data_IF_455368284503
#
_entry.id   IF_455368284503
#
_cell.length_a   1.000
_cell.length_b   1.000
_cell.length_c   1.000
_cell.angle_alpha   90.00
_cell.angle_beta   90.00
_cell.angle_gamma   90.00
#
_symmetry.space_group_name_H-M   'P 1'
#
loop_
_entity.id
_entity.type
_entity.pdbx_description
1 polymer ?
#
# COMPACT_ATOMS: atom_id res chain seq x y z
N UNK A 1 16.27 23.61 10.36
CA UNK A 1 16.26 22.48 10.56
C UNK A 1 15.56 21.48 10.44
N UNK A 2 15.10 21.91 12.20
CA UNK A 2 13.92 20.83 12.44
C UNK A 2 12.67 21.14 11.82
N UNK A 3 12.36 21.93 11.73
CA UNK A 3 10.92 22.13 10.48
C UNK A 3 10.87 21.15 9.49
N UNK A 4 11.81 21.10 8.69
CA UNK A 4 12.07 20.57 7.56
C UNK A 4 11.64 19.17 7.48
N UNK A 5 12.59 18.47 8.75
CA UNK A 5 12.33 16.95 9.20
C UNK A 5 10.90 16.63 9.51
N UNK A 6 10.02 17.35 10.39
CA UNK A 6 8.65 17.68 11.28
C UNK A 6 7.78 17.81 9.75
N UNK A 7 8.15 18.33 8.65
CA UNK A 7 7.49 18.63 7.41
C UNK A 7 7.30 17.37 6.42
N UNK A 8 8.36 16.57 6.02
CA UNK A 8 9.13 15.34 5.63
C UNK A 8 8.31 14.45 6.18
N UNK A 9 8.38 13.91 7.63
CA UNK A 9 7.67 13.09 8.63
C UNK A 9 6.43 13.04 8.39
N UNK A 10 5.82 14.37 8.03
CA UNK A 10 4.40 14.63 8.25
C UNK A 10 3.67 13.74 6.20
N UNK A 11 4.42 14.57 5.55
CA UNK A 11 4.52 14.02 4.65
C UNK A 11 4.20 12.17 3.92
N UNK A 12 5.20 11.74 5.06
CA UNK A 12 5.33 10.46 4.79
C UNK A 12 4.68 10.16 5.52
N UNK A 13 4.21 10.15 6.46
CA UNK A 13 3.20 9.46 7.11
C UNK A 13 1.74 9.68 6.70
N UNK A 14 1.24 11.00 6.20
CA UNK A 14 0.21 10.86 5.24
C UNK A 14 0.02 10.35 4.43
N UNK A 15 1.46 10.38 3.41
CA UNK A 15 0.94 9.73 1.91
C UNK A 15 0.66 7.92 2.19
N UNK A 16 1.88 8.32 3.34
CA UNK A 16 1.65 6.37 3.14
C UNK A 16 0.34 5.85 3.83
N UNK A 17 -0.07 6.42 5.03
CA UNK A 17 -1.65 6.09 5.48
C UNK A 17 -2.26 5.75 4.55
N UNK A 18 -2.31 7.07 3.86
CA UNK A 18 -3.29 7.80 2.67
C UNK A 18 -3.74 6.43 1.93
N UNK A 19 -1.96 6.10 1.13
CA UNK A 19 -1.97 4.91 0.15
C UNK A 19 -2.54 3.74 1.00
N UNK A 20 -2.25 3.19 2.06
CA UNK A 20 -3.19 1.69 2.93
C UNK A 20 -4.60 2.03 2.85
N UNK A 21 -5.31 3.41 3.39
CA UNK A 21 -6.52 3.16 3.23
C UNK A 21 -7.02 3.70 1.78
N UNK A 22 -6.79 4.06 1.00
CA UNK A 22 -6.86 4.18 -0.35
C UNK A 22 -6.49 2.83 -1.42
N UNK A 23 -5.91 1.80 -0.46
CA UNK A 23 -5.66 -0.01 -1.34
C UNK A 23 -6.54 0.30 -2.23
N UNK A 24 -7.95 -0.41 -1.77
CA UNK A 24 -8.96 -0.78 -2.37
C UNK A 24 -9.50 0.29 -3.78
N UNK A 25 -9.45 1.25 -3.30
CA UNK A 25 -10.13 2.40 -4.41
C UNK A 25 -8.87 2.29 -5.58
N UNK A 26 -7.38 2.59 -5.23
CA UNK A 26 -6.52 2.57 -6.51
C UNK A 26 -6.64 1.32 -7.35
N UNK A 27 -6.75 0.37 -6.49
CA UNK A 27 -6.94 -1.63 -7.37
C UNK A 27 -7.73 -1.24 -8.04
N UNK A 28 -9.07 -0.81 -7.88
CA UNK A 28 -10.22 -0.71 -8.29
C UNK A 28 -9.90 0.60 -9.88
N UNK A 29 -9.56 1.62 -9.38
CA UNK A 29 -9.48 1.86 -10.21
C UNK A 29 -8.48 2.16 -11.43
N UNK A 30 -7.39 1.34 -11.00
CA UNK A 30 -6.04 1.11 -12.13
C UNK A 30 -6.12 -0.48 -12.44
N UNK A 31 -7.34 -1.09 -12.53
CA UNK A 31 -7.40 -2.53 -12.61
C UNK A 31 -6.16 -3.28 -12.37
N UNK A 32 -5.66 -3.51 -11.42
CA UNK A 32 -4.41 -4.20 -10.67
C UNK A 32 -4.34 -5.35 -10.83
N UNK A 33 -5.49 -5.91 -10.14
CA UNK A 33 -6.31 -7.36 -10.19
C UNK A 33 -5.63 -8.09 -11.93
N UNK A 34 -5.01 -7.24 -12.62
CA UNK A 34 -5.28 -7.52 -14.39
C UNK A 34 -3.67 -8.39 -14.57
N UNK A 35 -3.04 -7.40 -13.42
CA UNK A 35 -1.49 -8.02 -13.10
C UNK A 35 -0.75 -8.62 -12.61
N UNK A 36 -2.13 -9.13 -11.41
CA UNK A 36 -1.76 -9.94 -10.51
C UNK A 36 -1.35 -11.62 -11.82
N UNK A 37 -0.29 -12.21 -11.31
CA UNK A 37 -0.53 -13.47 -11.58
C UNK A 37 -0.87 -14.46 -10.81
N UNK A 38 -1.04 -15.27 -11.19
CA UNK A 38 -1.62 -16.44 -10.08
C UNK A 38 -0.65 -17.67 -10.95
N UNK A 39 -0.19 -18.48 -10.26
CA UNK A 39 0.05 -19.87 -10.38
C UNK A 39 -0.86 -21.10 -10.82
N UNK A 40 -1.79 -21.39 -9.75
CA UNK A 40 -2.47 -21.76 -9.26
C UNK A 40 -3.96 -21.49 -10.28
N UNK A 41 -4.35 -21.25 -11.51
CA UNK A 41 -5.46 -21.00 -12.33
C UNK A 41 -6.01 -22.26 -12.16
N UNK A 42 -5.61 -23.19 -12.97
CA UNK A 42 -6.26 -24.34 -13.31
C UNK A 42 -7.00 -25.06 -11.82
N UNK A 43 -6.63 -24.54 -10.49
CA UNK A 43 -7.01 -25.37 -9.35
C UNK A 43 -8.01 -24.96 -8.91
N UNK A 44 -8.29 -23.70 -8.98
CA UNK A 44 -9.36 -22.68 -8.35
C UNK A 44 -10.71 -22.09 -9.55
N UNK A 45 -12.21 -22.15 -8.74
CA UNK A 45 -12.87 -21.22 -9.90
C UNK A 45 -13.04 -19.82 -10.55
N UNK A 46 -12.74 -19.56 -11.60
CA UNK A 46 -12.71 -18.40 -11.84
C UNK A 46 -13.32 -17.09 -11.16
N UNK A 47 -14.46 -16.86 -10.08
CA UNK A 47 -14.93 -16.26 -8.87
C UNK A 47 -13.81 -16.21 -8.19
N UNK A 48 -13.50 -17.52 -7.26
CA UNK A 48 -11.74 -17.65 -6.52
C UNK A 48 -11.24 -16.41 -6.89
N UNK A 49 -10.58 -16.97 -8.58
CA UNK A 49 -9.45 -16.40 -8.79
C UNK A 49 -9.72 -14.96 -9.03
N UNK A 50 -10.68 -14.41 -9.38
CA UNK A 50 -10.85 -12.69 -9.20
C UNK A 50 -10.39 -12.24 -8.37
N UNK A 51 -11.04 -12.86 -7.11
CA UNK A 51 -11.64 -12.53 -5.49
C UNK A 51 -9.80 -12.68 -5.41
N UNK A 52 -8.93 -13.40 -5.30
CA UNK A 52 -7.96 -14.26 -5.03
C UNK A 52 -6.92 -12.49 -5.58
N UNK A 53 -6.68 -12.35 -7.22
CA UNK A 53 -6.32 -11.33 -7.90
C UNK A 53 -6.76 -10.19 -7.14
N UNK A 54 -7.61 -9.58 -7.21
CA UNK A 54 -7.83 -8.37 -6.29
C UNK A 54 -7.27 -8.40 -5.04
N UNK A 55 -7.32 -9.24 -3.95
CA UNK A 55 -6.98 -9.29 -2.50
C UNK A 55 -5.49 -9.21 -2.71
N UNK A 56 -4.73 -9.95 -3.38
CA UNK A 56 -3.30 -9.92 -3.47
C UNK A 56 -2.88 -8.36 -3.76
N UNK A 57 -3.75 -7.74 -5.26
CA UNK A 57 -3.13 -6.37 -5.55
C UNK A 57 -3.67 -5.37 -4.33
N UNK A 58 -4.53 -5.54 -3.61
CA UNK A 58 -4.88 -4.45 -2.42
C UNK A 58 -3.75 -4.87 -1.41
N UNK A 59 -3.40 -6.33 -1.14
CA UNK A 59 -2.27 -6.42 -0.04
C UNK A 59 -0.64 -5.55 -0.95
N UNK A 60 -0.44 -5.58 -2.09
CA UNK A 60 0.50 -5.21 -2.55
C UNK A 60 0.52 -3.52 -2.95
N UNK A 61 -0.23 -2.95 -3.07
CA UNK A 61 -0.51 -1.41 -2.57
C UNK A 61 0.08 -1.13 -1.14
N UNK A 62 -0.87 -1.84 -0.33
CA UNK A 62 -0.82 -1.50 1.32
C UNK A 62 0.39 -1.48 1.84
N UNK A 63 1.56 -2.80 1.15
CA UNK A 63 2.64 -3.24 1.34
C UNK A 63 3.31 -1.75 1.15
N UNK A 64 3.26 -1.28 -0.54
CA UNK A 64 3.64 -0.16 -0.97
C UNK A 64 3.70 1.03 0.02
N UNK A 65 2.13 1.07 0.34
CA UNK A 65 1.73 2.92 1.38
C UNK A 65 2.80 2.54 2.81
N UNK A 66 2.84 1.13 3.47
CA UNK A 66 3.16 0.94 4.57
C UNK A 66 4.76 1.23 4.23
N UNK A 67 5.59 1.40 3.41
CA UNK A 67 6.74 1.68 2.99
C UNK A 67 7.45 2.63 2.67
N UNK A 68 6.45 3.34 2.06
CA UNK A 68 6.54 4.98 2.12
C UNK A 68 5.44 5.76 3.82
N UNK A 69 5.23 4.91 4.52
CA UNK A 69 4.97 5.66 5.77
C UNK A 69 5.94 5.38 6.64
N UNK A 70 6.84 3.87 6.36
CA UNK A 70 8.00 3.86 7.28
C UNK A 70 8.98 5.01 7.78
N UNK A 71 9.77 5.84 6.45
CA UNK A 71 10.63 6.66 6.71
C UNK A 71 9.96 7.53 7.80
N UNK A 72 8.45 7.85 7.50
CA UNK A 72 7.79 9.15 8.23
C UNK A 72 8.05 8.62 9.83
N UNK A 73 7.91 6.84 10.02
CA UNK A 73 7.65 7.11 11.02
C UNK A 73 9.17 6.47 12.14
N UNK A 74 10.02 6.44 10.95
CA UNK A 74 11.49 6.31 11.36
C UNK A 74 11.85 7.84 12.46
N UNK A 75 11.60 9.03 11.71
CA UNK A 75 11.62 9.71 11.50
C UNK A 75 10.76 11.05 13.11
N UNK A 76 9.49 10.15 13.27
CA UNK A 76 9.07 10.33 14.40
C UNK A 76 9.52 9.68 15.02
N UNK A 77 9.99 8.96 15.62
CA UNK A 77 10.97 8.08 16.57
C UNK A 77 11.97 9.03 16.82
N UNK A 78 12.67 9.48 15.89
CA UNK A 78 13.95 10.55 16.27
C UNK A 78 13.76 11.20 16.52
N UNK A 79 12.50 12.53 16.02
CA UNK A 79 12.37 13.63 16.58
C UNK A 79 11.83 13.43 17.76
N UNK A 80 10.92 12.60 18.32
CA UNK A 80 10.93 12.19 19.68
C UNK A 80 11.16 11.86 20.60
N UNK A 81 12.20 11.18 20.37
CA UNK A 81 13.22 10.36 21.24
C UNK A 81 13.36 11.14 22.39
#
# INVERSE_FOLDING_TARGET
MMIFLKILMLLSLVSGFATVFAAKAIVEKFNLKEKAKCDFENEITEEELEKYKFDKAVLSVKMTGMLIALPGLILLLIIYR
#
